data_IF_516663821719
#
_entry.id   IF_516663821719
#
_cell.length_a   1.000
_cell.length_b   1.000
_cell.length_c   1.000
_cell.angle_alpha   90.00
_cell.angle_beta   90.00
_cell.angle_gamma   90.00
#
_symmetry.space_group_name_H-M   'P 1'
#
loop_
_entity.id
_entity.type
_entity.pdbx_description
1 polymer ?
#
# COMPACT_ATOMS: atom_id res chain seq x y z
N UNK A 1 16.06 14.68 3.18
CA UNK A 1 14.82 14.08 3.45
C UNK A 1 14.94 12.85 5.11
N UNK A 2 14.23 13.58 5.86
CA UNK A 2 13.81 12.71 6.92
C UNK A 2 12.44 11.65 6.60
N UNK A 3 12.10 10.69 7.50
CA UNK A 3 11.03 10.03 7.52
C UNK A 3 10.57 10.11 8.68
N UNK A 4 9.76 10.92 9.20
CA UNK A 4 9.42 10.40 10.75
C UNK A 4 8.38 9.32 10.64
N UNK A 5 8.83 8.33 11.44
CA UNK A 5 7.75 7.30 11.44
C UNK A 5 6.80 6.42 13.00
N UNK A 6 5.43 6.45 13.15
CA UNK A 6 5.01 6.10 13.79
C UNK A 6 4.67 4.62 13.94
N UNK A 7 5.02 3.18 14.67
CA UNK A 7 4.05 2.47 14.63
C UNK A 7 3.30 1.66 15.82
N UNK A 8 2.01 1.65 15.67
CA UNK A 8 1.14 0.98 17.14
C UNK A 8 1.91 0.16 17.94
N UNK A 9 2.61 -0.94 17.56
CA UNK A 9 3.36 -1.45 18.74
C UNK A 9 4.92 -0.72 19.06
N UNK A 10 5.05 0.54 18.85
CA UNK A 10 5.94 1.44 19.66
C UNK A 10 5.93 2.53 19.93
N UNK A 11 4.55 2.96 20.10
CA UNK A 11 4.30 4.49 21.04
C UNK A 11 4.82 4.31 21.98
N UNK A 12 4.86 5.86 22.60
CA UNK A 12 5.48 6.52 23.25
C UNK A 12 4.79 5.98 25.12
N UNK A 13 5.44 5.47 25.75
CA UNK A 13 4.92 5.30 27.34
C UNK A 13 4.04 5.92 27.68
N UNK A 14 3.84 7.47 28.17
CA UNK A 14 3.12 8.36 28.11
C UNK A 14 1.65 8.10 27.07
N UNK A 15 1.92 7.94 26.05
CA UNK A 15 0.87 7.82 25.37
C UNK A 15 0.07 6.18 25.30
N UNK A 16 1.06 5.31 25.79
CA UNK A 16 0.35 4.07 26.05
C UNK A 16 -0.39 4.34 27.43
N UNK A 17 -0.04 5.10 28.32
CA UNK A 17 -0.97 5.21 29.63
C UNK A 17 -2.12 5.84 29.00
N UNK A 18 -1.93 6.98 28.39
CA UNK A 18 -3.16 8.13 28.08
C UNK A 18 -4.15 7.08 27.27
N UNK A 19 -3.76 6.71 26.04
CA UNK A 19 -4.87 5.49 25.62
C UNK A 19 -4.94 4.23 26.05
N UNK A 20 -4.27 3.38 26.63
CA UNK A 20 -4.59 2.18 27.37
C UNK A 20 -4.08 1.40 25.93
N UNK A 21 -4.50 1.23 25.23
CA UNK A 21 -4.44 0.45 24.09
C UNK A 21 -3.86 1.11 22.26
N UNK A 22 -3.38 0.60 21.39
CA UNK A 22 -3.11 2.06 20.48
C UNK A 22 -4.43 1.88 19.65
N UNK A 23 -4.85 3.39 19.24
CA UNK A 23 -5.86 3.75 18.40
C UNK A 23 -5.41 5.27 17.48
N UNK A 24 -6.05 4.83 16.77
CA UNK A 24 -5.99 6.23 15.44
C UNK A 24 -5.46 7.25 15.96
N UNK A 25 -6.07 8.12 17.32
CA UNK A 25 -6.09 9.52 17.50
C UNK A 25 -4.52 9.12 18.33
N UNK A 26 -4.19 7.88 19.21
CA UNK A 26 -2.61 8.00 19.63
C UNK A 26 -1.37 7.86 18.36
N UNK A 27 -1.57 7.35 17.44
CA UNK A 27 -0.84 7.42 16.49
C UNK A 27 -0.52 8.46 15.68
N UNK A 28 -1.94 9.39 15.62
CA UNK A 28 -2.26 10.47 15.26
C UNK A 28 -1.23 11.94 16.03
N UNK A 29 -1.59 11.47 17.57
CA UNK A 29 -0.71 12.32 18.52
C UNK A 29 0.82 12.35 18.41
N UNK A 30 1.48 11.17 18.48
CA UNK A 30 2.76 10.81 18.55
C UNK A 30 3.58 10.84 17.21
N UNK A 31 2.86 11.26 15.75
CA UNK A 31 3.46 11.50 14.67
C UNK A 31 3.25 13.37 14.67
N UNK A 32 2.42 13.79 15.22
CA UNK A 32 1.97 15.44 15.46
C UNK A 32 2.87 16.26 16.27
N UNK A 33 3.49 15.50 17.50
CA UNK A 33 4.46 15.68 18.22
C UNK A 33 5.96 15.69 17.79
N UNK A 34 6.05 14.47 16.64
CA UNK A 34 7.44 14.57 16.08
C UNK A 34 7.01 15.74 14.73
N UNK A 35 6.39 16.30 14.13
CA UNK A 35 6.12 16.91 13.18
C UNK A 35 6.81 18.50 14.05
N UNK A 36 5.84 18.74 15.21
CA UNK A 36 6.53 19.73 15.83
C UNK A 36 7.65 20.35 16.62
N UNK A 37 8.62 19.43 17.05
CA UNK A 37 10.20 19.09 16.88
C UNK A 37 10.97 19.61 15.55
N UNK A 38 10.09 18.85 14.70
CA UNK A 38 10.91 19.51 13.55
C UNK A 38 10.58 20.88 12.59
N UNK A 39 9.53 20.93 13.42
CA UNK A 39 8.87 23.07 12.40
C UNK A 39 9.32 23.78 13.68
N UNK A 40 9.99 23.45 14.93
CA UNK A 40 11.03 24.46 15.94
C UNK A 40 11.98 24.13 15.54
N UNK A 41 13.08 22.85 14.33
CA UNK A 41 13.87 22.95 14.09
C UNK A 41 13.68 24.03 12.53
N UNK A 42 12.79 24.52 12.12
CA UNK A 42 12.96 25.24 10.92
C UNK A 42 13.07 24.24 9.56
N UNK A 43 12.53 22.29 10.11
CA UNK A 43 12.81 21.59 9.48
C UNK A 43 11.62 21.36 8.40
N UNK A 44 11.89 21.05 7.36
CA UNK A 44 10.50 21.10 6.32
C UNK A 44 10.72 20.23 5.72
N UNK A 45 11.97 19.37 5.13
CA UNK A 45 11.98 18.32 4.21
C UNK A 45 11.64 17.35 4.90
N UNK A 46 10.56 16.89 5.64
CA UNK A 46 10.22 15.21 5.47
C UNK A 46 8.76 14.71 5.39
N UNK A 47 8.65 13.38 5.34
CA UNK A 47 7.53 12.79 5.08
C UNK A 47 7.04 11.90 6.63
N UNK A 48 5.53 12.05 6.50
CA UNK A 48 5.39 11.42 7.90
C UNK A 48 4.81 9.61 7.71
N UNK A 49 5.02 8.68 8.42
CA UNK A 49 4.27 7.76 8.46
C UNK A 49 3.42 7.26 9.86
N UNK A 50 2.26 6.92 9.68
CA UNK A 50 1.69 6.20 10.64
C UNK A 50 1.20 4.36 10.30
N UNK A 51 1.65 3.98 10.54
CA UNK A 51 1.41 1.93 9.94
C UNK A 51 0.89 1.13 11.97
N UNK A 52 -0.21 0.92 11.15
CA UNK A 52 -0.62 -0.34 12.23
C UNK A 52 -0.57 -1.81 10.95
N UNK A 53 -0.85 -3.00 12.25
CA UNK A 53 -1.42 -4.16 11.44
C UNK A 53 -2.77 -4.40 11.17
N UNK A 54 -3.57 -3.71 12.06
CA UNK A 54 -5.00 -3.58 11.65
C UNK A 54 -5.32 -2.02 10.48
N UNK A 55 -6.02 -3.12 9.55
CA UNK A 55 -5.93 -2.26 8.36
C UNK A 55 -6.90 -0.89 8.70
N UNK A 56 -8.06 -1.21 9.42
CA UNK A 56 -8.66 0.00 9.47
C UNK A 56 -8.22 1.34 10.81
N UNK A 57 -7.55 0.78 11.24
CA UNK A 57 -6.65 1.67 12.27
C UNK A 57 -5.89 2.04 11.86
N UNK A 58 -5.05 1.90 10.80
CA UNK A 58 -3.88 2.23 9.56
C UNK A 58 -4.67 3.12 8.91
N UNK A 59 -5.68 3.19 8.30
CA UNK A 59 -6.37 3.89 7.62
C UNK A 59 -6.85 4.96 8.21
N UNK A 60 -7.39 4.91 9.44
CA UNK A 60 -8.42 6.08 10.14
C UNK A 60 -7.41 7.10 10.28
N UNK A 61 -6.04 6.43 11.38
CA UNK A 61 -4.69 7.45 11.27
C UNK A 61 -4.40 8.48 10.35
N UNK A 62 -4.23 7.64 9.22
CA UNK A 62 -4.00 8.54 7.94
C UNK A 62 -4.78 9.73 7.09
N UNK A 63 -5.96 9.18 7.64
CA UNK A 63 -7.18 10.00 7.39
C UNK A 63 -7.25 11.16 8.14
N UNK A 64 -6.70 10.83 9.58
CA UNK A 64 -7.07 11.98 10.58
C UNK A 64 -5.80 12.82 10.27
N UNK A 65 -4.52 12.27 9.82
CA UNK A 65 -3.08 12.89 10.06
C UNK A 65 -3.47 14.00 8.49
N UNK A 66 -4.15 13.24 7.32
CA UNK A 66 -4.07 14.25 5.99
C UNK A 66 -4.59 15.32 6.63
N UNK A 67 -5.46 15.43 7.09
CA UNK A 67 -6.43 16.96 7.59
C UNK A 67 -5.91 17.65 8.57
N UNK A 68 -4.37 17.41 9.22
CA UNK A 68 -3.72 18.00 10.19
C UNK A 68 -2.40 18.77 9.77
N UNK A 69 -1.68 17.96 8.51
CA UNK A 69 -0.72 18.12 8.09
C UNK A 69 -0.43 18.29 6.40
N UNK A 70 0.59 18.99 5.72
CA UNK A 70 0.78 19.37 5.07
C UNK A 70 1.83 18.76 4.33
N UNK A 71 2.70 18.14 5.40
CA UNK A 71 3.62 17.34 4.78
C UNK A 71 3.43 16.27 4.02
N UNK A 72 3.95 15.43 3.17
CA UNK A 72 3.74 14.26 2.00
C UNK A 72 3.93 13.09 3.07
N UNK A 73 3.00 12.01 2.72
CA UNK A 73 2.88 10.74 3.31
C UNK A 73 2.93 9.69 3.02
N UNK A 74 3.64 8.74 3.74
CA UNK A 74 4.41 7.41 3.21
C UNK A 74 3.47 6.58 3.81
N UNK A 75 2.51 6.21 3.23
CA UNK A 75 1.49 4.71 3.40
C UNK A 75 2.01 3.56 3.80
N UNK A 76 1.49 2.87 4.46
CA UNK A 76 1.84 1.17 4.51
C UNK A 76 1.10 0.77 5.80
N UNK A 77 1.04 -0.44 5.46
CA UNK A 77 0.22 -1.59 6.48
C UNK A 77 1.66 -2.43 7.45
N UNK A 78 1.71 -2.27 8.43
CA UNK A 78 2.95 -3.31 9.20
C UNK A 78 2.32 -4.17 9.30
N UNK A 79 3.38 -5.37 9.16
CA UNK A 79 2.98 -7.09 9.46
C UNK A 79 2.09 -7.39 8.96
N UNK A 80 1.59 -7.17 7.90
CA UNK A 80 0.89 -7.61 6.98
C UNK A 80 0.25 -9.11 6.57
N UNK A 81 1.50 -9.75 7.08
CA UNK A 81 1.64 -11.39 6.47
C UNK A 81 2.29 -12.04 5.75
N UNK A 82 2.22 -13.24 5.29
CA UNK A 82 2.85 -13.68 4.06
C UNK A 82 2.41 -13.62 2.60
N UNK A 83 2.84 -13.86 1.38
CA UNK A 83 2.69 -12.79 0.07
C UNK A 83 1.52 -12.91 -0.29
N UNK A 84 0.84 -13.96 -0.35
CA UNK A 84 -1.19 -13.96 -0.19
C UNK A 84 -1.84 -12.79 0.72
N UNK A 85 -1.58 -13.12 1.85
CA UNK A 85 -2.70 -12.58 3.03
C UNK A 85 -2.10 -11.07 3.32
N UNK A 86 -0.80 -10.88 3.11
CA UNK A 86 -0.41 -9.58 2.85
C UNK A 86 -0.23 -8.81 2.01
N UNK A 87 -0.82 -9.67 1.09
CA UNK A 87 -0.99 -8.61 -0.63
C UNK A 87 -2.44 -7.78 -0.21
N UNK A 88 -3.43 -9.04 0.10
CA UNK A 88 -4.74 -8.78 0.28
C UNK A 88 -4.82 -7.31 1.45
N UNK A 89 -3.90 -7.70 2.26
CA UNK A 89 -4.46 -6.29 3.78
C UNK A 89 -3.80 -5.09 3.03
N UNK A 90 -2.69 -4.89 2.19
CA UNK A 90 -1.87 -4.20 1.77
C UNK A 90 -2.68 -3.66 0.92
N UNK A 91 -3.48 -4.22 0.27
CA UNK A 91 -4.34 -3.74 -0.80
C UNK A 91 -5.53 -3.33 -0.93
N UNK A 92 -6.10 -3.23 0.46
CA UNK A 92 -7.50 -3.00 1.22
C UNK A 92 -6.85 -1.45 1.77
N UNK A 93 -5.82 -1.65 2.44
CA UNK A 93 -5.47 -0.60 3.21
C UNK A 93 -4.82 0.77 2.37
N UNK A 94 -4.11 0.20 1.28
CA UNK A 94 -3.39 1.47 0.49
C UNK A 94 -4.53 1.79 -0.25
N UNK A 95 -5.23 0.38 -0.68
CA UNK A 95 -6.33 1.10 -1.89
C UNK A 95 -7.43 1.57 -1.40
N UNK A 96 -7.74 1.94 -0.11
CA UNK A 96 -8.72 2.82 0.65
C UNK A 96 -7.89 4.40 0.71
N UNK A 97 -6.94 4.49 1.10
CA UNK A 97 -6.51 5.90 1.02
C UNK A 97 -5.90 6.41 -0.10
N UNK A 98 -5.17 5.59 -1.28
CA UNK A 98 -4.99 6.06 -2.38
C UNK A 98 -6.45 6.67 -3.41
N UNK A 99 -7.47 5.52 -2.78
CA UNK A 99 -8.59 6.14 -3.78
C UNK A 99 -9.39 7.51 -3.20
N UNK A 100 -8.94 7.95 -2.20
CA UNK A 100 -9.35 9.21 -1.56
C UNK A 100 -8.32 10.21 -1.76
N UNK A 101 -7.45 10.11 -2.19
CA UNK A 101 -5.98 10.47 -2.67
C UNK A 101 -5.51 11.01 -1.66
N UNK A 102 -5.18 10.25 -0.93
CA UNK A 102 -4.18 10.40 0.27
C UNK A 102 -3.06 9.58 0.11
N UNK A 103 -1.70 10.08 0.18
CA UNK A 103 -0.80 9.44 0.41
C UNK A 103 0.33 10.19 -0.85
N UNK A 104 1.44 10.00 -0.95
CA UNK A 104 2.32 10.59 -1.70
C UNK A 104 3.54 9.26 -2.00
N UNK A 105 3.85 8.48 -1.09
CA UNK A 105 4.60 7.69 -1.31
C UNK A 105 4.01 6.02 -0.44
N UNK A 106 4.56 4.90 -1.36
CA UNK A 106 4.28 3.83 -0.51
C UNK A 106 5.27 2.55 -0.25
N UNK A 107 4.43 1.92 0.61
CA UNK A 107 5.49 0.64 1.03
C UNK A 107 4.55 -1.20 1.63
N UNK A 108 4.74 -1.32 -0.04
CA UNK A 108 4.44 -2.94 0.82
C UNK A 108 5.11 -3.54 1.78
N UNK A 109 4.62 -4.59 2.75
CA UNK A 109 5.64 -5.18 3.43
C UNK A 109 5.45 -6.77 4.16
N UNK A 110 5.66 -7.32 3.53
CA UNK A 110 5.44 -8.70 3.35
C UNK A 110 6.52 -9.96 3.94
N UNK A 111 6.05 -10.70 4.58
CA UNK A 111 7.29 -11.92 4.81
C UNK A 111 7.44 -12.72 3.80
N UNK A 112 7.85 -12.69 2.95
CA UNK A 112 8.57 -12.58 1.15
C UNK A 112 9.70 -12.28 0.72
N UNK A 113 10.08 -12.67 -0.44
CA UNK A 113 11.23 -11.56 -1.22
C UNK A 113 10.97 -10.16 -1.37
N UNK A 114 11.91 -9.32 -1.24
CA UNK A 114 11.53 -7.66 -0.68
C UNK A 114 11.05 -7.44 -2.86
N UNK A 115 11.37 -8.07 -3.96
CA UNK A 115 11.15 -7.94 -4.79
C UNK A 115 9.56 -7.93 -5.38
N UNK A 116 8.73 -9.34 -4.42
CA UNK A 116 7.40 -9.20 -4.52
C UNK A 116 6.61 -7.99 -3.85
N UNK A 117 7.38 -7.22 -2.97
CA UNK A 117 6.48 -6.25 -2.13
C UNK A 117 6.57 -5.13 -3.34
N UNK A 118 7.73 -4.75 -4.06
CA UNK A 118 7.73 -4.15 -5.44
C UNK A 118 6.79 -4.51 -6.35
N UNK A 119 6.43 -5.78 -6.27
CA UNK A 119 5.40 -5.98 -7.60
C UNK A 119 4.14 -5.70 -7.18
N UNK A 120 3.83 -5.93 -6.40
CA UNK A 120 2.38 -5.88 -4.97
C UNK A 120 2.07 -3.98 -5.29
N UNK A 121 3.09 -3.95 -5.17
CA UNK A 121 3.11 -1.93 -5.00
C UNK A 121 2.37 -1.49 -6.23
N UNK A 122 3.12 -1.70 -7.36
CA UNK A 122 3.39 -1.72 -8.97
C UNK A 122 0.99 -2.80 -9.38
N UNK A 123 1.27 -3.27 -8.40
CA UNK A 123 0.03 -3.71 -9.44
C UNK A 123 -1.15 -3.08 -8.00
N UNK A 124 -1.43 -2.61 -7.17
CA UNK A 124 -1.96 -1.95 -6.48
C UNK A 124 -2.15 -0.67 -7.10
N UNK A 125 -1.05 -0.47 -7.66
CA UNK A 125 -0.99 1.32 -8.17
C UNK A 125 -2.12 1.13 -10.02
N UNK A 126 -1.59 0.13 -10.46
CA UNK A 126 -2.19 -0.46 -11.82
C UNK A 126 -3.38 -0.23 -11.67
N UNK A 127 -3.97 -1.36 -10.50
CA UNK A 127 -5.13 -1.57 -10.24
C UNK A 127 -6.65 -0.16 -9.92
N UNK A 128 -5.37 1.16 -9.39
CA UNK A 128 -6.49 2.08 -9.47
C UNK A 128 -6.20 3.43 -10.11
N UNK A 129 -5.58 2.85 -11.31
CA UNK A 129 -5.36 3.43 -12.32
C UNK A 129 -4.13 5.04 -12.14
N UNK A 130 -3.51 4.92 -11.53
CA UNK A 130 -2.48 5.80 -10.70
C UNK A 130 -1.46 5.86 -10.95
N UNK A 131 -0.84 4.86 -11.22
CA UNK A 131 0.60 4.54 -12.26
C UNK A 131 0.48 3.23 -13.05
N UNK A 132 1.21 3.49 -14.07
CA UNK A 132 1.44 2.32 -15.19
C UNK A 132 2.69 2.03 -15.61
N UNK A 133 2.65 0.62 -15.30
CA UNK A 133 4.35 0.56 -15.55
C UNK A 133 4.28 -1.26 -15.86
N UNK A 134 5.07 -1.25 -17.53
CA UNK A 134 4.91 -2.91 -18.23
C UNK A 134 3.48 -3.28 -18.17
N UNK A 135 3.29 -4.19 -18.29
CA UNK A 135 1.82 -5.09 -18.93
C UNK A 135 0.69 -5.06 -17.71
N UNK A 136 -0.08 -4.75 -18.57
CA UNK A 136 -1.41 -4.82 -17.56
C UNK A 136 -2.14 -6.15 -18.61
N UNK A 137 -2.40 -7.25 -17.60
CA UNK A 137 -2.78 -8.56 -18.41
C UNK A 137 -4.20 -8.30 -16.95
N UNK A 138 -5.13 -8.91 -18.42
CA UNK A 138 -6.83 -8.90 -18.07
C UNK A 138 -6.97 -10.05 -18.56
N UNK A 139 -7.42 -11.02 -17.84
CA UNK A 139 -7.83 -12.86 -17.88
C UNK A 139 -9.23 -13.10 -18.02
N UNK A 140 -10.01 -13.07 -18.75
CA UNK A 140 -11.53 -14.08 -18.57
C UNK A 140 -11.10 -15.39 -18.17
N UNK A 141 -12.06 -15.99 -16.66
CA UNK A 141 -12.01 -16.86 -16.18
C UNK A 141 -11.78 -17.99 -16.98
N UNK A 142 -11.74 -18.78 -16.60
CA UNK A 142 -12.46 -20.47 -17.15
C UNK A 142 -13.78 -20.81 -17.17
N UNK A 143 -13.94 -20.94 -18.25
CA UNK A 143 -15.67 -21.75 -18.13
C UNK A 143 -16.10 -22.59 -19.02
N UNK A 144 -16.98 -22.96 -19.04
CA UNK A 144 -17.26 -24.18 -19.89
C UNK A 144 -16.94 -23.97 -21.35
N UNK A 145 -17.03 -22.66 -21.71
CA UNK A 145 -17.14 -22.29 -23.61
C UNK A 145 -15.68 -21.82 -23.85
N UNK A 146 -14.51 -22.31 -22.94
CA UNK A 146 -12.66 -22.06 -23.65
C UNK A 146 -12.69 -22.76 -24.22
N UNK A 147 -11.76 -22.72 -24.73
CA UNK A 147 -11.04 -23.59 -26.11
C UNK A 147 -9.87 -23.98 -26.13
N UNK A 148 -9.66 -22.87 -24.94
CA UNK A 148 -7.74 -23.57 -24.60
C UNK A 148 -8.03 -23.24 -23.63
N UNK A 149 -6.44 -23.97 -22.80
CA UNK A 149 -6.18 -23.47 -21.57
C UNK A 149 -5.45 -21.73 -20.87
N UNK A 150 -6.94 -21.55 -20.87
CA UNK A 150 -6.59 -19.93 -20.24
C UNK A 150 -5.43 -19.85 -19.06
N UNK A 151 -5.70 -20.66 -17.90
CA UNK A 151 -4.88 -20.66 -16.59
C UNK A 151 -3.42 -20.64 -17.11
N UNK A 152 -3.16 -21.53 -17.79
CA UNK A 152 -1.91 -21.80 -18.32
C UNK A 152 -0.99 -21.11 -19.68
N UNK A 153 -2.05 -20.42 -19.91
CA UNK A 153 -1.27 -19.07 -20.88
C UNK A 153 -1.84 -17.89 -19.81
N UNK A 154 -2.21 -17.54 -19.28
CA UNK A 154 -1.71 -16.52 -18.36
C UNK A 154 -0.68 -16.78 -17.23
N UNK A 155 -0.12 -17.75 -17.04
CA UNK A 155 0.65 -17.60 -16.16
C UNK A 155 1.75 -17.74 -16.93
N UNK A 156 1.85 -18.62 -18.30
CA UNK A 156 3.19 -18.50 -19.25
C UNK A 156 3.48 -17.21 -19.66
N UNK A 157 2.22 -16.07 -20.49
CA UNK A 157 2.64 -14.79 -20.47
C UNK A 157 2.87 -14.09 -19.42
N UNK A 158 2.45 -13.79 -17.88
CA UNK A 158 2.92 -13.28 -17.05
C UNK A 158 4.19 -13.13 -16.98
N UNK A 159 5.05 -14.60 -16.97
CA UNK A 159 6.02 -14.88 -16.67
C UNK A 159 7.50 -14.26 -17.95
N UNK A 160 6.83 -14.21 -19.04
CA UNK A 160 7.37 -13.92 -20.39
C UNK A 160 7.26 -12.71 -20.72
N UNK A 161 6.18 -11.43 -20.19
CA UNK A 161 5.98 -10.07 -20.41
C UNK A 161 6.41 -9.46 -19.35
N UNK A 162 7.22 -9.80 -18.20
CA UNK A 162 7.65 -9.60 -16.68
C UNK A 162 8.45 -8.27 -17.14
N UNK A 163 9.90 -8.37 -18.20
CA UNK A 163 10.70 -7.88 -18.23
C UNK A 163 10.24 -6.64 -19.48
N UNK A 164 9.17 -6.47 -19.64
CA UNK A 164 8.59 -5.40 -21.05
C UNK A 164 8.12 -4.29 -19.70
N UNK A 165 8.80 -3.47 -20.30
CA UNK A 165 8.31 -1.76 -19.51
C UNK A 165 7.28 -1.14 -20.54
N UNK A 166 7.41 -1.66 -21.27
CA UNK A 166 6.12 -0.77 -22.31
C UNK A 166 4.71 -0.75 -21.68
N UNK A 167 4.60 0.46 -21.51
CA UNK A 167 2.67 0.17 -20.58
C UNK A 167 1.46 -0.17 -22.15
N UNK A 168 1.49 -1.44 -21.83
CA UNK A 168 0.31 -1.83 -22.13
C UNK A 168 -0.75 -2.62 -22.02
N UNK A 169 -2.13 -3.00 -22.27
CA UNK A 169 -3.14 -3.87 -22.15
C UNK A 169 -3.64 -4.74 -22.74
N UNK A 170 -3.37 -5.87 -22.68
CA UNK A 170 -3.41 -7.19 -22.77
C UNK A 170 -4.76 -7.87 -22.06
N UNK A 171 -5.86 -8.30 -23.16
CA UNK A 171 -6.93 -9.26 -22.45
C UNK A 171 -6.42 -10.56 -23.19
N UNK A 172 -7.06 -11.66 -22.62
CA UNK A 172 -7.28 -13.13 -22.80
C UNK A 172 -8.66 -13.35 -22.61
N UNK A 173 -9.16 -13.68 -23.94
CA UNK A 173 -10.32 -14.00 -23.90
C UNK A 173 -10.27 -16.05 -24.22
N UNK A 174 -10.52 -16.55 -23.35
CA UNK A 174 -10.58 -18.30 -23.76
C UNK A 174 -12.00 -18.80 -24.81
N UNK A 175 -12.65 -18.09 -24.60
CA UNK A 175 -14.04 -18.09 -25.86
C UNK A 175 -14.04 -17.37 -27.31
N UNK A 176 -14.47 -17.89 -28.26
CA UNK A 176 -14.86 -17.47 -29.13
C UNK A 176 -15.79 -16.21 -28.69
N UNK A 177 -15.93 -14.96 -29.19
CA UNK A 177 -16.55 -13.80 -29.10
C UNK A 177 -17.22 -13.76 -30.96
#
# INVERSE_FOLDING_TARGET
>A
PIRVGVNAGSLEKDLQKKYREPTPEALVESALRHVEILARLNFADFKVSVKASDVYMAVEAYRQLARQIEQPLHLGITEAGALRSGTVKSAIGLGMLLAEGIGDTLRVSLAADPVEEVRVGWDILKSLHLRSKGINLTACPSCSRQEFDVISTVNALETRLEDIRATLDVAINGCCV
#
